data_IF_033363091267
#
_entry.id   IF_033363091267
#
_cell.length_a   1.000
_cell.length_b   1.000
_cell.length_c   1.000
_cell.angle_alpha   90.00
_cell.angle_beta   90.00
_cell.angle_gamma   90.00
#
_symmetry.space_group_name_H-M   'P 1'
#
loop_
_entity.id
_entity.type
_entity.pdbx_description
1 polymer ?
#
# COMPACT_ATOMS: atom_id res chain seq x y z
N UNK A 1 -12.74 4.30 17.30
CA UNK A 1 -14.30 3.91 16.59
C UNK A 1 -13.48 3.91 15.41
N UNK A 2 -13.34 4.96 14.85
CA UNK A 2 -12.91 5.20 13.14
C UNK A 2 -11.48 4.17 13.16
N UNK A 3 -10.50 3.98 13.90
CA UNK A 3 -9.51 3.41 13.24
C UNK A 3 -9.85 1.92 12.87
N UNK A 4 -10.60 1.26 13.95
CA UNK A 4 -10.76 -0.11 13.82
C UNK A 4 -11.43 -0.32 12.52
N UNK A 5 -12.35 0.45 12.13
CA UNK A 5 -13.10 0.95 10.91
C UNK A 5 -11.72 0.49 9.25
N UNK A 6 -11.17 1.68 10.00
CA UNK A 6 -10.23 2.23 8.68
C UNK A 6 -9.55 0.85 8.53
N UNK A 7 -9.20 -0.01 9.99
CA UNK A 7 -8.01 -1.09 9.52
C UNK A 7 -8.45 -2.06 8.84
N UNK A 8 -9.36 -2.34 9.49
CA UNK A 8 -10.88 -3.15 8.42
C UNK A 8 -10.72 -2.81 7.10
N UNK A 9 -11.15 -1.36 6.33
CA UNK A 9 -11.15 -1.25 5.21
C UNK A 9 -9.56 -1.33 4.51
N UNK A 10 -8.37 -0.99 5.13
CA UNK A 10 -7.19 -1.53 4.51
C UNK A 10 -7.21 -2.82 4.66
N UNK A 11 -6.92 -3.75 5.37
CA UNK A 11 -7.23 -4.92 5.53
C UNK A 11 -7.94 -5.69 4.56
N UNK A 12 -9.51 -5.42 4.06
CA UNK A 12 -10.07 -5.48 2.64
C UNK A 12 -9.48 -5.19 1.67
N UNK A 13 -8.81 -4.33 1.53
CA UNK A 13 -8.09 -3.63 -0.10
C UNK A 13 -6.56 -4.49 -0.38
N UNK A 14 -6.24 -5.13 0.92
CA UNK A 14 -5.11 -5.89 1.10
C UNK A 14 -4.84 -6.85 0.06
N UNK A 15 -6.12 -7.53 1.09
CA UNK A 15 -6.56 -9.25 0.77
C UNK A 15 -7.18 -9.01 -0.65
N UNK A 16 -8.07 -7.93 -1.25
CA UNK A 16 -8.29 -7.89 -2.75
C UNK A 16 -6.65 -7.92 -3.84
N UNK A 17 -6.01 -7.08 -3.55
CA UNK A 17 -4.62 -6.85 -3.85
C UNK A 17 -3.93 -8.00 -4.25
N UNK A 18 -4.03 -9.04 -3.19
CA UNK A 18 -3.38 -10.29 -3.19
C UNK A 18 -4.40 -11.15 -4.19
N UNK A 19 -5.22 -11.43 -3.82
CA UNK A 19 -6.26 -12.01 -4.85
C UNK A 19 -6.23 -11.76 -6.22
N UNK A 20 -6.26 -10.59 -6.58
CA UNK A 20 -6.02 -10.16 -7.70
C UNK A 20 -4.87 -10.40 -8.43
N UNK A 21 -3.97 -10.85 -7.69
CA UNK A 21 -2.38 -11.13 -7.85
C UNK A 21 -2.57 -12.48 -8.25
N UNK A 22 -2.82 -13.53 -7.51
CA UNK A 22 -2.96 -14.94 -7.43
C UNK A 22 -3.77 -15.40 -8.96
N UNK A 23 -5.01 -14.33 -9.33
CA UNK A 23 -5.91 -14.85 -10.21
C UNK A 23 -5.67 -14.41 -11.49
N UNK A 24 -4.70 -13.70 -11.66
CA UNK A 24 -3.86 -13.57 -12.98
C UNK A 24 -2.98 -14.12 -13.56
N UNK A 25 -2.65 -15.59 -12.82
CA UNK A 25 -2.00 -16.30 -13.07
C UNK A 25 -0.95 -16.60 -13.83
N UNK A 26 0.01 -15.63 -13.69
CA UNK A 26 1.05 -14.54 -14.64
C UNK A 26 2.36 -15.84 -13.75
N UNK A 27 3.17 -15.49 -14.89
CA UNK A 27 4.60 -16.21 -15.28
C UNK A 27 5.08 -15.71 -13.48
N UNK A 28 5.72 -16.56 -12.63
CA UNK A 28 6.68 -16.58 -11.74
C UNK A 28 7.44 -14.50 -11.95
N UNK A 29 7.79 -14.67 -12.91
CA UNK A 29 8.77 -13.08 -13.47
C UNK A 29 7.64 -11.81 -13.75
N UNK A 30 7.04 -11.83 -14.02
CA UNK A 30 5.73 -10.96 -14.14
C UNK A 30 4.91 -10.43 -12.74
N UNK A 31 5.34 -11.56 -12.49
CA UNK A 31 4.38 -11.44 -11.11
C UNK A 31 5.32 -10.50 -10.45
N UNK A 32 6.98 -11.41 -9.97
CA UNK A 32 7.53 -9.82 -9.59
C UNK A 32 7.68 -8.87 -9.96
N UNK A 33 7.81 -8.58 -11.12
CA UNK A 33 7.95 -6.87 -11.75
C UNK A 33 6.40 -6.35 -10.91
N UNK A 34 5.04 -7.17 -11.04
CA UNK A 34 4.14 -6.16 -10.81
C UNK A 34 4.07 -5.87 -9.08
N UNK A 35 4.88 -6.86 -8.16
CA UNK A 35 5.01 -6.64 -6.90
C UNK A 35 6.27 -5.62 -6.69
N UNK A 36 7.01 -5.69 -7.83
CA UNK A 36 8.05 -4.47 -7.27
C UNK A 36 7.48 -3.20 -7.54
N UNK A 37 6.86 -2.93 -8.68
CA UNK A 37 6.25 -2.08 -9.12
C UNK A 37 5.37 -1.52 -8.25
N UNK A 38 4.20 -1.97 -7.53
CA UNK A 38 3.62 -1.64 -6.54
C UNK A 38 4.40 -1.68 -5.06
N UNK A 39 5.26 -1.69 -4.89
CA UNK A 39 6.16 -1.58 -3.80
C UNK A 39 6.56 -0.49 -3.88
N UNK A 40 7.28 -0.02 -4.95
CA UNK A 40 7.96 1.54 -5.27
C UNK A 40 6.85 2.43 -5.10
N UNK A 41 5.38 2.36 -5.53
CA UNK A 41 4.55 3.32 -5.25
C UNK A 41 4.23 3.40 -4.03
N UNK A 42 4.22 2.33 -3.06
CA UNK A 42 3.62 2.33 -1.60
C UNK A 42 4.84 3.12 -0.72
N UNK A 43 6.31 2.69 -1.55
CA UNK A 43 7.17 3.31 -0.66
C UNK A 43 7.62 5.19 -1.06
N UNK A 44 6.84 5.43 -2.13
CA UNK A 44 6.99 6.85 -2.58
C UNK A 44 5.83 7.77 -1.88
N UNK A 45 4.33 7.30 -1.49
CA UNK A 45 3.25 7.56 -0.20
C UNK A 45 3.66 7.34 0.53
N UNK A 46 4.24 6.94 0.97
CA UNK A 46 4.92 6.97 2.67
C UNK A 46 5.77 8.09 2.61
N UNK A 47 6.86 8.07 2.21
CA UNK A 47 7.94 9.47 1.68
C UNK A 47 6.82 10.30 1.79
N UNK A 48 6.27 10.41 1.18
CA UNK A 48 4.99 12.04 0.94
C UNK A 48 4.36 11.96 2.56
N UNK A 49 3.77 10.87 2.96
CA UNK A 49 3.04 10.70 4.37
C UNK A 49 4.02 11.34 5.34
N UNK A 50 5.12 11.24 5.66
CA UNK A 50 6.44 11.18 6.15
C UNK A 50 6.74 12.89 6.10
N UNK A 51 6.46 13.47 5.30
CA UNK A 51 6.82 14.66 4.66
C UNK A 51 5.82 15.36 5.12
N UNK A 52 4.52 15.43 4.94
CA UNK A 52 3.23 16.13 5.30
C UNK A 52 3.54 16.28 7.59
N UNK A 53 3.88 14.87 7.72
CA UNK A 53 3.58 14.53 8.90
C UNK A 53 4.91 15.52 10.01
N UNK A 54 6.16 15.60 9.19
CA UNK A 54 7.12 16.94 9.22
C UNK A 54 6.87 18.22 9.52
N UNK A 55 6.12 18.28 8.58
CA UNK A 55 5.26 19.73 8.71
C UNK A 55 4.21 19.93 9.76
N UNK A 56 3.94 18.91 9.77
CA UNK A 56 2.38 19.39 10.82
C UNK A 56 3.24 19.12 11.97
N UNK A 57 4.15 18.29 12.53
CA UNK A 57 5.01 18.34 13.71
C UNK A 57 5.95 19.48 14.39
N UNK A 58 6.40 20.06 12.89
CA UNK A 58 7.06 21.37 12.76
C UNK A 58 6.34 23.13 12.98
N UNK A 59 5.13 22.87 12.76
CA UNK A 59 4.16 24.22 12.84
C UNK A 59 3.38 24.21 14.47
N UNK A 60 4.06 22.85 15.66
CA UNK A 60 3.82 23.06 17.18
C UNK A 60 5.06 23.46 17.94
#
# INVERSE_FOLDING_TARGET
>A
MNELINKAIQLRNDILAINEFLLKGLAPEEAQLHLVAKSCVLLGQLDDTLEELKDTVSCK
#
